data_IF_150248952266
#
_entry.id   IF_150248952266
#
_cell.length_a   1.000
_cell.length_b   1.000
_cell.length_c   1.000
_cell.angle_alpha   90.00
_cell.angle_beta   90.00
_cell.angle_gamma   90.00
#
_symmetry.space_group_name_H-M   'P 1'
#
loop_
_entity.id
_entity.type
_entity.pdbx_description
1 polymer ?
#
# COMPACT_ATOMS: atom_id res chain seq x y z
N UNK A 1 7.69 -25.51 -10.51
CA UNK A 1 7.13 -24.22 -9.84
C UNK A 1 7.63 -23.07 -10.88
N UNK A 2 8.05 -22.85 -12.17
CA UNK A 2 8.34 -21.04 -12.76
C UNK A 2 6.95 -20.78 -13.12
N UNK A 3 5.83 -21.54 -13.98
CA UNK A 3 4.43 -21.52 -14.27
C UNK A 3 3.41 -20.49 -13.34
N UNK A 4 4.16 -20.21 -12.01
CA UNK A 4 2.81 -20.04 -11.61
C UNK A 4 3.39 -18.86 -10.79
N UNK A 5 4.35 -18.38 -10.91
CA UNK A 5 5.70 -17.38 -10.07
C UNK A 5 4.85 -15.98 -10.01
N UNK A 6 4.59 -15.59 -11.36
CA UNK A 6 3.92 -14.58 -11.72
C UNK A 6 2.38 -14.08 -11.07
N UNK A 7 1.82 -15.48 -10.67
CA UNK A 7 0.42 -15.07 -9.69
C UNK A 7 0.51 -14.73 -8.25
N UNK A 8 2.10 -15.44 -7.94
CA UNK A 8 2.23 -15.40 -6.59
C UNK A 8 2.85 -13.82 -6.57
N UNK A 9 3.64 -13.28 -7.71
CA UNK A 9 4.01 -11.88 -7.19
C UNK A 9 2.92 -10.78 -7.23
N UNK A 10 1.55 -11.31 -7.98
CA UNK A 10 0.37 -10.74 -8.03
C UNK A 10 0.07 -10.40 -7.23
N UNK A 11 -0.23 -11.89 -6.52
CA UNK A 11 -1.29 -11.77 -5.05
C UNK A 11 -0.86 -10.74 -4.35
N UNK A 12 0.36 -11.26 -3.85
CA UNK A 12 1.78 -10.46 -3.28
C UNK A 12 1.02 -8.83 -3.11
N UNK A 13 1.30 -8.67 -4.30
CA UNK A 13 1.06 -7.02 -4.78
C UNK A 13 -0.18 -6.45 -4.53
N UNK A 14 -1.05 -7.32 -4.81
CA UNK A 14 -2.33 -6.85 -4.42
C UNK A 14 -2.79 -7.14 -3.12
N UNK A 15 -1.99 -7.83 -2.02
CA UNK A 15 -2.34 -7.66 -0.84
C UNK A 15 -1.96 -6.57 -0.12
N UNK A 16 -0.61 -6.58 -0.47
CA UNK A 16 0.68 -5.13 -0.15
C UNK A 16 -0.01 -4.22 -0.46
N UNK A 17 -0.69 -3.61 -1.32
CA UNK A 17 -1.14 -2.79 -1.89
C UNK A 17 -2.83 -2.12 -1.04
N UNK A 18 -3.55 -3.54 -0.78
CA UNK A 18 -4.83 -3.57 -0.35
C UNK A 18 -4.76 -3.10 1.27
N UNK A 19 -3.54 -3.53 1.94
CA UNK A 19 -3.35 -3.58 3.22
C UNK A 19 -2.63 -1.75 3.15
N UNK A 20 -1.95 -1.69 2.86
CA UNK A 20 -1.52 -0.28 2.84
C UNK A 20 -2.63 0.79 2.22
N UNK A 21 -3.40 0.90 1.52
CA UNK A 21 -4.64 1.10 0.31
C UNK A 21 -5.21 1.42 2.58
N UNK A 22 -5.86 0.62 3.19
CA UNK A 22 -6.66 0.53 4.15
C UNK A 22 -6.20 1.13 5.36
N UNK A 23 -5.49 1.06 5.39
CA UNK A 23 -4.42 1.96 6.67
C UNK A 23 -3.65 2.95 6.38
N UNK A 24 -3.75 3.55 5.08
CA UNK A 24 -3.23 5.01 5.07
C UNK A 24 -4.37 5.68 4.73
N UNK A 25 -5.46 5.30 3.79
CA UNK A 25 -6.82 5.45 3.97
C UNK A 25 -7.20 6.02 5.19
N UNK A 26 -7.44 4.83 6.47
CA UNK A 26 -7.88 5.25 7.36
C UNK A 26 -7.24 6.24 8.42
N UNK A 27 -6.03 6.24 8.18
CA UNK A 27 -5.11 7.43 8.74
C UNK A 27 -5.96 8.60 8.27
N UNK A 28 -5.95 8.98 7.02
CA UNK A 28 -6.67 9.41 6.18
C UNK A 28 -7.68 10.80 6.47
N UNK A 29 -8.82 9.43 7.64
CA UNK A 29 -9.63 10.65 7.71
C UNK A 29 -9.46 10.60 8.86
N UNK A 30 -8.85 10.92 10.26
CA UNK A 30 -8.07 11.04 11.28
C UNK A 30 -8.77 12.74 11.65
N UNK A 31 -9.22 13.29 12.36
CA UNK A 31 -9.92 14.64 11.91
C UNK A 31 -8.71 15.64 12.42
N UNK A 32 -7.42 15.13 12.87
CA UNK A 32 -6.37 15.99 13.03
C UNK A 32 -5.08 15.85 12.66
N UNK A 33 -4.58 14.64 12.54
CA UNK A 33 -3.47 14.03 11.99
C UNK A 33 -3.72 13.95 10.57
N UNK A 34 -4.98 13.47 10.15
CA UNK A 34 -5.23 13.39 8.30
C UNK A 34 -4.75 14.43 7.38
N UNK A 35 -5.46 15.51 7.64
CA UNK A 35 -4.74 16.76 6.68
C UNK A 35 -3.10 16.84 7.01
N UNK A 36 -3.09 16.61 8.23
CA UNK A 36 -1.30 16.67 8.27
C UNK A 36 -1.00 15.68 7.17
N UNK A 37 -0.53 14.41 7.20
CA UNK A 37 -0.53 12.85 6.65
C UNK A 37 -0.44 13.80 5.50
N UNK A 38 -1.80 14.14 4.60
CA UNK A 38 -2.07 14.07 3.14
C UNK A 38 -1.19 15.40 2.87
N UNK A 39 -1.00 16.65 3.50
CA UNK A 39 -0.15 17.81 2.79
C UNK A 39 1.11 16.97 2.89
N UNK A 40 1.84 16.15 3.34
CA UNK A 40 3.31 15.78 4.21
C UNK A 40 3.41 15.14 3.12
N UNK A 41 2.56 13.85 2.65
CA UNK A 41 2.96 12.92 1.54
C UNK A 41 2.89 13.40 -0.02
N UNK A 42 1.94 14.46 0.23
CA UNK A 42 1.83 15.54 -1.15
C UNK A 42 3.34 16.13 -1.72
N UNK A 43 3.98 16.53 -0.66
CA UNK A 43 5.19 17.15 -0.77
C UNK A 43 6.03 16.32 -0.81
N UNK A 44 6.60 14.64 -0.01
CA UNK A 44 7.56 14.20 0.28
C UNK A 44 7.37 13.13 -0.10
N UNK A 45 6.48 12.11 -0.12
CA UNK A 45 5.83 10.89 -0.17
C UNK A 45 4.87 10.40 -1.09
N UNK A 46 4.91 10.63 -2.60
CA UNK A 46 4.60 10.03 -3.79
C UNK A 46 3.71 8.85 -3.75
N UNK A 47 4.32 7.88 -3.32
CA UNK A 47 4.21 5.92 -3.04
C UNK A 47 2.32 6.36 -1.90
N UNK A 48 3.14 7.01 -0.65
CA UNK A 48 2.05 6.89 0.33
C UNK A 48 0.96 8.03 -0.54
N UNK A 49 0.71 8.80 -1.02
CA UNK A 49 0.36 9.79 -1.63
C UNK A 49 -0.73 8.95 -2.52
N UNK A 50 -0.17 7.97 -3.32
CA UNK A 50 -0.98 6.97 -4.29
C UNK A 50 -1.98 6.03 -3.10
N UNK A 51 -1.19 5.41 -2.57
CA UNK A 51 -2.23 4.48 -1.10
C UNK A 51 -2.97 5.84 -0.53
N UNK A 52 -2.66 6.82 -0.23
CA UNK A 52 -3.92 7.81 0.31
C UNK A 52 -5.43 7.88 -0.56
N UNK A 53 -5.25 8.05 -1.48
CA UNK A 53 -6.22 7.90 -3.28
C UNK A 53 -6.69 6.67 -3.00
N UNK A 54 -6.02 5.48 -3.43
CA UNK A 54 -6.39 4.19 -3.50
C UNK A 54 -7.49 3.84 -2.09
N UNK A 55 -6.87 4.08 -1.33
CA UNK A 55 -7.44 4.48 -0.06
C UNK A 55 -9.20 4.43 0.40
N UNK A 56 -8.98 5.54 0.39
CA UNK A 56 -9.93 6.70 0.03
C UNK A 56 -11.05 5.97 -0.82
N UNK A 57 -10.92 5.92 -1.97
CA UNK A 57 -11.71 5.52 -2.88
C UNK A 57 -12.01 3.71 -2.67
N UNK A 58 -11.16 2.63 -1.73
CA UNK A 58 -11.21 1.36 -1.25
C UNK A 58 -12.43 1.06 -0.29
N UNK A 59 -11.90 2.29 0.76
CA UNK A 59 -13.18 1.96 2.10
C UNK A 59 -14.51 2.99 1.52
N UNK A 60 -14.01 3.96 0.96
CA UNK A 60 -15.71 4.69 -0.02
C UNK A 60 -16.75 3.30 -0.57
N UNK A 61 -15.90 2.36 -1.41
CA UNK A 61 -16.32 1.70 -1.69
C UNK A 61 -16.84 0.49 -0.60
N UNK A 62 -16.12 -0.08 0.04
CA UNK A 62 -16.07 -1.52 0.87
C UNK A 62 -17.16 -0.80 2.29
N UNK A 63 -16.84 0.44 2.54
CA UNK A 63 -17.71 0.94 3.57
C UNK A 63 -17.31 0.80 4.87
N UNK A 64 -16.00 0.53 5.11
CA UNK A 64 -15.20 0.38 5.94
C UNK A 64 -14.50 0.92 7.00
N UNK A 65 -14.74 2.51 6.13
CA UNK A 65 -14.01 4.19 7.09
C UNK A 65 -13.83 3.88 8.28
N UNK A 66 -14.68 3.32 9.16
CA UNK A 66 -14.84 3.48 10.46
C UNK A 66 -14.14 2.72 11.37
N UNK A 67 -14.40 1.44 10.63
CA UNK A 67 -12.80 0.37 11.05
C UNK A 67 -11.50 0.82 10.66
N UNK A 68 -11.52 1.18 9.50
CA UNK A 68 -10.03 1.28 8.92
C UNK A 68 -9.48 2.78 9.83
N UNK A 69 -10.21 3.69 10.21
CA UNK A 69 -10.23 4.98 10.95
C UNK A 69 -9.76 4.69 12.36
N UNK A 70 -10.24 3.36 12.80
CA UNK A 70 -9.74 2.97 14.57
C UNK A 70 -8.95 2.21 14.56
N UNK A 71 -8.59 1.47 13.64
CA UNK A 71 -7.20 0.87 13.84
C UNK A 71 -6.27 1.68 13.36
N UNK A 72 -6.12 2.82 12.24
CA UNK A 72 -5.32 3.61 12.22
C UNK A 72 -5.27 4.30 13.26
N UNK A 73 -5.99 5.47 14.17
CA UNK A 73 -5.43 5.95 15.49
C UNK A 73 -5.24 4.81 16.74
N UNK A 74 -5.62 3.26 16.70
CA UNK A 74 -4.61 2.68 17.31
C UNK A 74 -3.36 2.80 17.09
N UNK A 75 -2.91 2.99 16.23
CA UNK A 75 -1.78 2.48 15.39
C UNK A 75 -0.73 4.07 15.39
N UNK A 76 -1.76 4.97 15.36
CA UNK A 76 -0.58 6.26 15.45
C UNK A 76 -0.70 7.32 16.78
N UNK A 77 -1.77 6.17 17.98
CA UNK A 77 -2.08 7.09 18.97
C UNK A 77 -0.29 7.30 20.16
N UNK A 78 0.42 6.39 19.60
CA UNK A 78 1.92 6.76 20.17
C UNK A 78 2.34 7.78 19.74
N UNK A 79 1.80 8.07 18.35
CA UNK A 79 2.85 9.12 17.50
C UNK A 79 2.25 10.27 17.55
N UNK A 80 0.89 10.53 17.84
CA UNK A 80 -0.26 11.49 17.59
C UNK A 80 0.63 12.99 18.24
N UNK A 81 0.34 12.65 19.26
CA UNK A 81 1.31 14.08 20.19
C UNK A 81 2.51 14.64 19.81
N UNK A 82 3.57 13.75 18.88
CA UNK A 82 4.74 14.20 17.95
C UNK A 82 4.52 14.85 16.62
N UNK A 83 3.63 13.80 16.12
CA UNK A 83 2.99 14.55 14.93
C UNK A 83 2.13 15.96 14.67
N UNK A 84 1.76 16.27 15.96
CA UNK A 84 0.90 17.79 15.90
C UNK A 84 1.90 18.85 16.42
N UNK A 85 3.13 18.10 16.90
CA UNK A 85 4.38 19.29 17.41
C UNK A 85 5.08 19.44 16.63
N UNK A 86 5.35 18.45 15.45
CA UNK A 86 6.48 18.99 14.08
C UNK A 86 5.63 18.10 12.93
N UNK A 87 4.95 18.86 12.70
CA UNK A 87 3.81 18.70 11.41
C UNK A 87 4.82 19.16 10.04
N UNK A 88 6.30 19.37 9.80
CA UNK A 88 7.13 19.48 8.94
C UNK A 88 7.73 18.14 9.13
N UNK A 89 7.72 17.22 10.02
CA UNK A 89 8.84 16.59 9.73
C UNK A 89 7.70 14.67 9.87
N UNK A 90 6.84 14.75 9.69
CA UNK A 90 5.68 13.82 9.61
C UNK A 90 6.35 12.73 8.72
N UNK A 91 6.49 12.82 7.54
CA UNK A 91 6.99 11.92 7.25
C UNK A 91 8.42 10.73 7.47
N UNK A 92 9.20 12.08 7.77
CA UNK A 92 10.66 11.55 8.31
C UNK A 92 10.50 11.03 9.74
N UNK A 93 9.47 11.49 10.51
CA UNK A 93 9.56 10.97 11.59
C UNK A 93 8.93 9.13 11.71
N UNK A 94 7.57 9.22 11.12
CA UNK A 94 6.88 8.55 10.78
C UNK A 94 7.67 7.02 9.80
N UNK A 95 8.66 7.16 9.15
CA UNK A 95 9.77 6.34 8.63
C UNK A 95 11.08 6.00 9.46
N UNK A 96 11.40 6.89 10.21
CA UNK A 96 12.53 6.95 11.33
C UNK A 96 12.49 6.73 12.63
N UNK A 97 11.32 6.36 13.15
CA UNK A 97 10.58 5.84 14.05
C UNK A 97 9.48 4.65 14.44
N UNK A 98 10.04 3.87 15.35
CA UNK A 98 9.78 2.75 15.31
C UNK A 98 8.47 3.21 16.73
N UNK A 99 7.04 3.45 16.47
CA UNK A 99 6.37 4.05 17.22
C UNK A 99 5.36 2.10 17.64
N UNK A 100 5.26 1.84 16.70
CA UNK A 100 4.22 0.46 17.09
C UNK A 100 4.31 -0.70 15.89
N UNK A 101 3.84 -1.96 16.24
CA UNK A 101 4.21 -3.14 15.01
C UNK A 101 3.19 -2.85 14.22
N UNK A 102 2.43 -2.20 14.37
CA UNK A 102 1.70 -1.71 12.57
C UNK A 102 2.10 -0.77 12.13
N UNK A 103 2.48 -0.05 12.40
CA UNK A 103 3.82 1.35 11.88
C UNK A 103 5.22 0.23 10.96
N UNK A 104 5.77 -1.08 11.97
CA UNK A 104 6.71 -1.29 11.89
C UNK A 104 6.78 -2.16 10.46
N UNK A 105 5.24 -2.81 10.23
CA UNK A 105 4.66 -3.87 9.07
C UNK A 105 4.29 -2.66 8.05
N UNK A 106 3.85 -1.60 8.43
CA UNK A 106 3.45 -0.67 7.28
C UNK A 106 4.57 -0.12 6.50
N UNK A 107 6.15 -0.27 7.03
CA UNK A 107 7.17 0.71 6.64
C UNK A 107 7.88 -0.65 5.50
N UNK A 108 7.54 -2.04 6.20
CA UNK A 108 8.45 -2.87 5.46
C UNK A 108 6.88 -3.16 4.12
N UNK A 109 5.59 -3.13 4.55
CA UNK A 109 4.80 -3.48 3.20
C UNK A 109 4.45 -2.38 2.25
N UNK A 110 5.09 -0.95 3.19
CA UNK A 110 5.60 -0.09 1.30
C UNK A 110 6.30 -0.14 1.01
N UNK A 111 7.62 -0.63 0.99
CA UNK A 111 8.18 -1.19 -0.11
C UNK A 111 7.62 -2.64 -1.24
N UNK A 112 7.30 -3.38 0.07
CA UNK A 112 6.90 -4.45 -0.90
C UNK A 112 6.19 -4.03 -1.86
N UNK A 113 5.02 -3.57 -1.83
CA UNK A 113 3.97 -3.05 -3.49
C UNK A 113 4.82 -2.61 -4.46
N UNK A 114 5.60 -1.57 -4.08
CA UNK A 114 6.47 -1.47 -5.82
C UNK A 114 7.82 -2.55 -6.28
N UNK A 115 7.80 -3.35 -5.43
CA UNK A 115 8.87 -4.88 -5.36
C UNK A 115 8.55 -5.97 -5.93
N UNK A 116 6.99 -6.10 -5.12
CA UNK A 116 6.55 -7.09 -5.90
C UNK A 116 6.13 -6.64 -6.86
N UNK A 117 5.15 -5.92 -7.85
CA UNK A 117 4.81 -4.67 -9.19
C UNK A 117 6.17 -5.27 -9.75
N UNK A 118 7.10 -4.84 -10.04
CA UNK A 118 8.08 -5.34 -10.22
C UNK A 118 8.52 -6.57 -10.61
N UNK A 119 8.70 -7.45 -9.44
CA UNK A 119 8.69 -8.78 -9.63
C UNK A 119 7.35 -9.38 -10.43
N UNK A 120 6.38 -9.22 -10.06
CA UNK A 120 5.49 -9.54 -11.24
C UNK A 120 5.27 -9.46 -12.73
N UNK A 121 5.93 -7.70 -13.04
CA UNK A 121 6.35 -7.42 -14.29
C UNK A 121 7.63 -8.16 -15.24
N UNK A 122 8.34 -8.47 -14.60
CA UNK A 122 9.51 -9.77 -15.10
C UNK A 122 9.14 -10.94 -15.36
N UNK A 123 8.10 -11.36 -14.38
CA UNK A 123 7.76 -12.54 -14.50
C UNK A 123 6.75 -12.99 -15.30
N UNK A 124 6.11 -11.68 -15.69
CA UNK A 124 5.17 -11.69 -16.25
C UNK A 124 5.37 -11.73 -18.24
N UNK A 125 5.97 -10.81 -18.30
CA UNK A 125 7.17 -10.81 -19.52
C UNK A 125 8.45 -11.96 -20.23
N UNK A 126 8.66 -12.59 -18.73
CA UNK A 126 9.41 -14.08 -19.04
C UNK A 126 8.43 -15.25 -19.25
N UNK A 127 7.13 -14.93 -19.08
CA UNK A 127 6.37 -16.50 -19.47
C UNK A 127 6.37 -17.04 -20.50
N UNK A 128 6.60 -17.92 -20.52
CA UNK A 128 6.66 -18.93 -21.81
C UNK A 128 5.10 -19.02 -22.40
N UNK A 129 5.33 -17.80 -23.48
CA UNK A 129 4.03 -18.38 -24.47
C UNK A 129 4.19 -19.44 -25.21
N UNK A 130 2.79 -20.83 -24.66
CA UNK A 130 2.83 -21.57 -25.47
C UNK A 130 2.08 -21.17 -27.41
N UNK A 131 2.68 -21.35 -28.17
CA UNK A 131 2.27 -21.04 -29.54
C UNK A 131 1.55 -21.91 -29.59
N UNK A 132 -0.10 -22.11 -29.45
CA UNK A 132 -0.78 -23.11 -30.20
C UNK A 132 -1.07 -22.99 -31.62
N UNK A 133 -0.19 -24.07 -31.99
CA UNK A 133 0.17 -24.33 -33.80
C UNK A 133 -1.56 -24.80 -33.63
N UNK A 134 -2.07 -24.16 -34.51
CA UNK A 134 -3.68 -24.61 -34.50
C UNK A 134 -2.94 -25.14 -35.57
N UNK A 135 -3.42 -27.07 -35.49
CA UNK A 135 -3.10 -27.72 -36.41
C UNK A 135 -3.86 -27.33 -37.87
N UNK A 136 -3.49 -27.10 -39.13
CA UNK A 136 -3.86 -26.91 -39.59
C UNK A 136 -5.11 -28.33 -40.12
N UNK A 137 -6.39 -28.50 -39.84
CA UNK A 137 -6.57 -29.65 -40.25
C UNK A 137 -6.42 -30.20 -41.57
N UNK A 138 -5.96 -31.52 -41.44
CA UNK A 138 -6.10 -32.02 -43.22
C UNK A 138 -7.17 -32.48 -43.87
N UNK A 139 -7.49 -31.37 -44.55
CA UNK A 139 -8.84 -31.72 -45.49
C UNK A 139 -8.24 -32.74 -47.03
#
# INVERSE_FOLDING_TARGET
>A
MKKHFYIVALLVFLASLAYNAWYWGGAAQLADVGPLIRRAAEREAPLVQTYLLVGDRLLGWSGQQAAAAASAEAAFAPARARLLAQPELVIADLFGHHYSLAQSTLRFTHWLCPVALLVFLIAWARRPQSIKMKSLGRR
#
